data_IF_397320147475
#
_entry.id   IF_397320147475
#
_cell.length_a   1.000
_cell.length_b   1.000
_cell.length_c   1.000
_cell.angle_alpha   90.00
_cell.angle_beta   90.00
_cell.angle_gamma   90.00
#
_symmetry.space_group_name_H-M   'P 1'
#
loop_
_entity.id
_entity.type
_entity.pdbx_description
1 polymer ?
#
# COMPACT_ATOMS: atom_id res chain seq x y z
N UNK A 1 -6.71 -8.19 34.24
CA UNK A 1 -7.71 -8.42 32.85
C UNK A 1 -6.43 -8.51 32.08
N UNK A 2 -6.23 -9.78 31.00
CA UNK A 2 -5.61 -9.28 29.72
C UNK A 2 -6.66 -8.33 29.12
N UNK A 3 -5.81 -7.19 28.77
CA UNK A 3 -6.13 -6.29 27.94
C UNK A 3 -6.47 -6.60 26.86
N UNK A 4 -7.95 -6.36 26.48
CA UNK A 4 -8.62 -6.78 25.71
C UNK A 4 -7.94 -6.35 24.01
N UNK A 5 -7.83 -6.51 22.80
CA UNK A 5 -6.99 -6.02 21.95
C UNK A 5 -7.75 -4.46 21.55
N UNK A 6 -9.10 -4.50 21.82
CA UNK A 6 -9.70 -3.48 21.79
C UNK A 6 -9.46 -1.78 22.84
N UNK A 7 -9.03 -2.73 23.51
CA UNK A 7 -8.39 -1.62 24.73
C UNK A 7 -6.68 -1.25 23.93
N UNK A 8 -6.10 -1.76 24.34
CA UNK A 8 -4.70 -1.37 23.44
C UNK A 8 -4.68 -0.39 22.14
N UNK A 9 -5.93 -1.09 21.34
CA UNK A 9 -5.95 -0.29 19.72
C UNK A 9 -6.53 0.76 20.39
N UNK A 10 -7.44 1.08 21.38
CA UNK A 10 -8.25 2.29 21.15
C UNK A 10 -8.08 3.89 20.99
N UNK A 11 -6.28 3.92 21.57
CA UNK A 11 -5.49 5.13 21.22
C UNK A 11 -5.21 5.40 19.99
N UNK A 12 -4.86 4.24 19.40
CA UNK A 12 -4.87 4.47 17.98
C UNK A 12 -5.67 4.24 17.09
N UNK A 13 -7.31 3.80 17.29
CA UNK A 13 -8.76 3.87 16.64
C UNK A 13 -8.94 5.12 15.34
N UNK A 14 -8.81 6.25 15.58
CA UNK A 14 -9.02 7.24 14.82
C UNK A 14 -7.69 7.54 14.19
N UNK A 15 -6.41 6.74 14.12
CA UNK A 15 -5.02 6.93 13.27
C UNK A 15 -5.76 5.80 11.99
N UNK A 16 -5.84 4.92 12.78
CA UNK A 16 -6.19 3.61 11.75
C UNK A 16 -7.48 3.68 10.48
N UNK A 17 -8.64 4.02 11.30
CA UNK A 17 -8.96 4.68 10.82
C UNK A 17 -9.22 6.02 9.54
N UNK A 18 -8.65 6.76 9.80
CA UNK A 18 -7.91 8.05 9.00
C UNK A 18 -7.22 7.11 7.53
N UNK A 19 -6.45 6.48 7.94
CA UNK A 19 -5.74 5.65 7.06
C UNK A 19 -5.84 4.62 6.14
N UNK A 20 -7.44 4.12 6.81
CA UNK A 20 -8.02 3.26 5.61
C UNK A 20 -9.23 4.07 4.93
N UNK A 21 -9.50 5.28 5.32
CA UNK A 21 -10.67 6.18 5.03
C UNK A 21 -9.67 6.77 3.78
N UNK A 22 -8.69 7.51 3.93
CA UNK A 22 -7.50 8.40 3.37
C UNK A 22 -7.61 7.12 1.80
N UNK A 23 -7.27 5.87 2.35
CA UNK A 23 -6.50 5.13 1.12
C UNK A 23 -8.25 4.86 0.25
N UNK A 24 -8.89 3.86 0.91
CA UNK A 24 -10.79 3.70 0.58
C UNK A 24 -10.96 4.78 -0.78
N UNK A 25 -10.51 6.17 -0.31
CA UNK A 25 -10.69 7.45 -1.17
C UNK A 25 -9.91 7.09 -2.32
N UNK A 26 -8.54 6.99 -2.47
CA UNK A 26 -7.72 7.01 -3.45
C UNK A 26 -7.62 6.29 -4.13
N UNK A 27 -8.16 4.70 -3.68
CA UNK A 27 -8.44 3.42 -4.50
C UNK A 27 -10.04 3.99 -5.65
N UNK A 28 -10.66 4.86 -4.70
CA UNK A 28 -11.84 5.46 -5.59
C UNK A 28 -11.24 5.91 -6.97
N UNK A 29 -10.74 7.19 -6.46
CA UNK A 29 -10.16 8.58 -7.38
C UNK A 29 -9.19 7.30 -8.53
N UNK A 30 -8.37 6.57 -8.15
CA UNK A 30 -7.89 5.46 -9.11
C UNK A 30 -8.37 4.82 -10.03
N UNK A 31 -9.92 4.31 -9.39
CA UNK A 31 -10.52 4.06 -10.79
C UNK A 31 -11.51 4.81 -11.37
N UNK A 32 -11.49 6.30 -11.04
CA UNK A 32 -12.11 7.13 -11.70
C UNK A 32 -10.96 7.53 -12.93
N UNK A 33 -9.75 7.62 -12.56
CA UNK A 33 -8.75 8.05 -13.84
C UNK A 33 -8.15 7.01 -14.89
N UNK A 34 -8.45 5.46 -14.10
CA UNK A 34 -8.52 4.49 -15.13
C UNK A 34 -9.48 4.29 -16.43
N UNK A 35 -10.73 5.18 -15.79
CA UNK A 35 -11.88 4.91 -16.55
C UNK A 35 -11.86 6.07 -17.67
N UNK A 36 -11.56 7.00 -16.85
CA UNK A 36 -11.07 8.16 -18.04
C UNK A 36 -10.21 7.89 -19.19
N UNK A 37 -8.97 7.54 -18.69
CA UNK A 37 -7.99 7.22 -19.22
C UNK A 37 -8.02 5.67 -19.93
N UNK A 38 -9.26 4.98 -19.88
CA UNK A 38 -9.32 3.95 -20.50
C UNK A 38 -8.50 3.50 -21.97
N UNK A 39 -8.99 4.74 -22.92
CA UNK A 39 -8.49 4.72 -24.16
C UNK A 39 -6.89 4.49 -24.36
N UNK A 40 -6.45 4.35 -22.94
CA UNK A 40 -4.65 4.64 -23.17
C UNK A 40 -4.47 2.81 -22.60
N UNK A 41 -5.45 2.20 -22.47
CA UNK A 41 -5.20 1.09 -22.13
C UNK A 41 -5.23 -0.25 -23.09
N UNK A 42 -4.50 0.62 -24.17
CA UNK A 42 -4.60 -0.26 -25.65
C UNK A 42 -2.97 -1.91 -25.14
N UNK A 43 -3.76 -2.75 -25.77
CA UNK A 43 -2.57 -3.75 -25.54
C UNK A 43 -1.08 -3.90 -25.31
N UNK A 44 -0.60 -2.99 -26.27
CA UNK A 44 0.81 -2.17 -26.63
C UNK A 44 1.19 -1.67 -25.66
N UNK A 45 -0.05 -0.64 -24.49
CA UNK A 45 0.95 -0.26 -23.20
C UNK A 45 -0.07 -0.75 -21.87
N UNK A 46 -0.74 -1.39 -22.04
CA UNK A 46 -1.19 -2.17 -20.81
C UNK A 46 -0.36 -3.13 -20.14
N UNK A 47 0.34 -3.25 -20.20
CA UNK A 47 1.21 -4.07 -19.34
C UNK A 47 2.02 -3.00 -18.84
N UNK A 48 2.31 -2.17 -19.15
CA UNK A 48 3.62 -1.14 -18.71
C UNK A 48 2.52 -0.11 -17.81
N UNK A 49 1.33 0.42 -17.84
CA UNK A 49 0.18 0.49 -16.99
C UNK A 49 0.02 -0.09 -16.03
N UNK A 50 0.04 -1.39 -15.92
CA UNK A 50 -0.68 -2.13 -14.75
C UNK A 50 0.32 -2.31 -14.00
N UNK A 51 1.55 -2.87 -14.32
CA UNK A 51 2.88 -2.84 -13.42
C UNK A 51 2.89 -1.60 -12.43
N UNK A 52 2.82 -0.29 -12.70
CA UNK A 52 2.42 0.52 -12.03
C UNK A 52 1.06 1.04 -11.08
N UNK A 53 0.17 0.61 -11.56
CA UNK A 53 -1.11 0.75 -11.35
C UNK A 53 -1.85 -0.13 -10.36
N UNK A 54 -1.52 -1.34 -10.35
CA UNK A 54 -1.72 -2.81 -9.79
C UNK A 54 -1.00 -2.38 -8.37
N UNK A 55 -0.09 -2.42 -8.16
CA UNK A 55 1.02 -2.66 -6.96
C UNK A 55 0.71 -1.48 -6.03
N UNK A 56 0.03 -0.10 -6.52
CA UNK A 56 -0.67 0.88 -5.66
C UNK A 56 -1.41 0.64 -5.56
N UNK A 57 -2.55 0.09 -6.42
CA UNK A 57 -4.18 -0.27 -5.74
C UNK A 57 -3.93 -1.65 -4.72
N UNK A 58 -2.83 -2.39 -4.63
CA UNK A 58 -3.06 -3.66 -3.21
C UNK A 58 -2.30 -2.70 -2.48
N UNK A 59 -1.03 -2.15 -2.21
CA UNK A 59 -0.84 -1.44 -0.97
C UNK A 59 -1.78 -0.59 -0.46
N UNK A 60 -2.74 0.44 -1.62
CA UNK A 60 -3.43 0.92 -0.67
C UNK A 60 -4.87 0.11 -0.19
N UNK A 61 -5.00 -0.81 -1.23
CA UNK A 61 -5.72 -1.78 -0.54
C UNK A 61 -5.31 -2.74 0.89
N UNK A 62 -3.96 -3.03 1.65
CA UNK A 62 -3.76 -3.57 2.35
C UNK A 62 -3.25 -1.88 3.18
N UNK A 63 -3.47 -0.86 3.56
CA UNK A 63 -3.90 -0.08 4.48
C UNK A 63 -4.85 -0.44 4.92
N UNK A 64 -6.10 -0.21 3.92
CA UNK A 64 -7.77 -0.26 4.14
C UNK A 64 -8.28 -1.61 4.98
N UNK A 65 -7.65 -2.64 4.73
CA UNK A 65 -7.87 -3.70 5.16
C UNK A 65 -7.07 -4.01 6.91
N UNK A 66 -6.10 -2.95 6.74
CA UNK A 66 -5.17 -3.12 8.15
C UNK A 66 -5.89 -2.13 9.10
N UNK A 67 -6.37 -1.31 8.50
CA UNK A 67 -7.34 -0.35 9.27
C UNK A 67 -8.91 -1.13 9.76
N UNK A 68 -9.37 -1.12 9.08
CA UNK A 68 -10.73 -2.12 9.20
C UNK A 68 -10.10 -3.45 10.14
N UNK A 69 -9.38 -4.04 9.77
CA UNK A 69 -8.74 -5.21 11.37
C UNK A 69 -8.91 -4.24 12.61
N UNK A 70 -7.94 -3.47 12.54
CA UNK A 70 -7.81 -2.44 14.11
C UNK A 70 -9.29 -2.12 14.48
N UNK A 71 -10.05 -1.56 13.53
CA UNK A 71 -11.73 -1.58 14.03
C UNK A 71 -12.48 -2.79 14.66
N UNK A 72 -12.02 -4.00 14.15
CA UNK A 72 -12.45 -5.71 14.67
C UNK A 72 -12.42 -5.42 16.33
N UNK A 73 -13.53 -5.24 16.97
CA UNK A 73 -13.66 -5.65 18.03
C UNK A 73 -13.24 -7.21 19.30
N UNK A 74 -13.80 -7.97 17.92
CA UNK A 74 -13.43 -9.42 18.15
C UNK A 74 -12.34 -10.12 18.32
N UNK A 75 -11.37 -9.38 17.34
CA UNK A 75 -10.02 -10.04 16.85
C UNK A 75 -9.37 -9.88 18.17
N UNK A 76 -8.79 -11.26 18.80
CA UNK A 76 -7.71 -10.91 19.84
C UNK A 76 -6.04 -10.32 19.41
N UNK A 77 -5.53 -10.10 20.02
CA UNK A 77 -4.27 -9.38 19.72
C UNK A 77 -3.33 -10.10 19.10
N UNK A 78 -3.16 -11.94 19.74
CA UNK A 78 -2.57 -12.76 18.63
C UNK A 78 -3.22 -13.24 17.60
N UNK A 79 -4.12 -13.23 17.47
CA UNK A 79 -4.82 -13.46 15.52
C UNK A 79 -4.36 -11.69 14.42
N UNK A 80 -4.53 -10.40 15.65
CA UNK A 80 -3.78 -9.18 14.87
C UNK A 80 -2.56 -9.68 14.65
N UNK A 81 -1.95 -9.90 15.48
CA UNK A 81 -0.22 -10.01 15.12
C UNK A 81 -0.52 -10.88 13.95
N UNK A 82 -0.67 -12.44 13.95
CA UNK A 82 -0.62 -13.50 13.00
C UNK A 82 -1.40 -13.06 11.40
N UNK A 83 -2.41 -11.96 11.57
CA UNK A 83 -2.83 -11.32 10.05
C UNK A 83 -2.20 -10.34 9.79
N UNK A 84 -1.62 -9.13 10.51
CA UNK A 84 -0.08 -8.19 9.79
C UNK A 84 0.73 -9.11 9.70
N UNK A 85 1.25 -9.47 10.56
CA UNK A 85 2.35 -10.55 10.39
C UNK A 85 2.42 -11.54 8.80
N UNK A 86 0.83 -12.07 8.72
CA UNK A 86 1.28 -12.89 7.36
C UNK A 86 0.76 -11.90 6.11
N UNK A 87 0.29 -10.62 6.48
CA UNK A 87 0.04 -10.14 5.46
C UNK A 87 1.19 -9.26 5.10
N UNK A 88 2.08 -8.51 6.13
CA UNK A 88 3.54 -8.42 5.96
C UNK A 88 4.14 -8.88 4.80
N UNK A 89 4.50 -10.28 5.30
CA UNK A 89 5.18 -11.01 4.67
C UNK A 89 4.46 -11.23 3.23
N UNK A 90 3.16 -11.50 2.96
CA UNK A 90 2.93 -11.32 1.71
C UNK A 90 3.27 -10.53 1.11
N UNK A 91 2.80 -9.41 1.59
CA UNK A 91 3.15 -7.57 1.01
C UNK A 91 4.35 -7.70 0.84
N UNK A 92 5.42 -7.94 1.72
CA UNK A 92 6.89 -7.68 0.91
C UNK A 92 7.28 -8.69 0.06
N UNK A 93 6.99 -9.86 -0.14
CA UNK A 93 7.48 -10.82 -1.37
C UNK A 93 6.70 -10.34 -2.32
N UNK A 94 5.63 -9.66 -2.68
CA UNK A 94 4.92 -8.88 -3.91
C UNK A 94 5.33 -7.98 -4.20
N UNK A 95 6.28 -7.16 -3.29
CA UNK A 95 6.77 -6.00 -3.25
C UNK A 95 8.52 -6.23 -4.16
N UNK A 96 9.23 -7.13 -3.49
CA UNK A 96 10.13 -7.77 -4.03
C UNK A 96 9.82 -7.89 -5.34
N UNK A 97 8.89 -8.72 -6.05
CA UNK A 97 8.37 -9.46 -7.32
C UNK A 97 8.11 -7.52 -8.34
N UNK A 98 7.36 -7.02 -7.70
CA UNK A 98 6.89 -6.26 -8.86
C UNK A 98 8.33 -4.74 -8.84
N UNK A 99 9.39 -4.35 -7.49
CA UNK A 99 10.42 -3.62 -7.88
C UNK A 99 11.22 -4.32 -8.44
N UNK A 100 11.60 -6.11 -8.44
CA UNK A 100 12.23 -6.55 -9.35
C UNK A 100 11.93 -6.29 -11.05
N UNK A 101 10.60 -6.38 -11.10
CA UNK A 101 10.27 -6.06 -12.56
C UNK A 101 10.30 -4.50 -13.59
N UNK A 102 10.01 -3.76 -12.47
CA UNK A 102 10.74 -2.07 -12.49
C UNK A 102 12.19 -2.23 -12.38
N UNK A 103 13.15 -2.48 -11.66
CA UNK A 103 14.31 -2.16 -11.54
C UNK A 103 15.17 -2.68 -13.20
N UNK A 104 14.14 -4.05 -13.57
CA UNK A 104 14.44 -4.79 -14.88
C UNK A 104 13.63 -4.01 -16.08
N UNK A 105 13.00 -3.08 -15.91
CA UNK A 105 12.57 -2.20 -17.55
C UNK A 105 13.56 -1.52 -18.16
N UNK A 106 13.88 -1.02 -19.26
CA UNK A 106 15.01 -0.21 -19.69
C UNK A 106 14.27 0.58 -19.57
N UNK A 107 15.07 2.50 -19.72
CA UNK A 107 14.12 3.71 -19.27
C UNK A 107 13.55 3.75 -17.94
N UNK A 108 13.60 3.60 -17.02
CA UNK A 108 13.15 3.73 -15.60
C UNK A 108 13.82 4.68 -14.74
N UNK A 109 13.52 5.92 -14.30
CA UNK A 109 14.37 7.12 -13.64
C UNK A 109 14.34 6.14 -11.90
N UNK A 110 16.00 6.67 -11.70
CA UNK A 110 16.49 6.26 -10.30
C UNK A 110 15.56 6.47 -9.42
N UNK A 111 13.90 7.58 -9.28
CA UNK A 111 13.52 8.03 -8.39
C UNK A 111 12.07 6.92 -8.43
N UNK A 112 11.65 6.34 -9.66
CA UNK A 112 10.78 5.14 -9.94
C UNK A 112 11.11 4.40 -8.76
N UNK A 113 12.46 4.16 -9.37
CA UNK A 113 13.09 2.65 -8.24
C UNK A 113 12.81 2.56 -6.99
N UNK A 114 12.97 4.19 -6.28
CA UNK A 114 12.89 4.35 -5.06
C UNK A 114 11.33 3.78 -4.40
N UNK A 115 10.67 4.88 -4.83
CA UNK A 115 8.82 4.91 -5.04
C UNK A 115 8.46 3.81 -4.89
N UNK A 116 8.32 3.00 -6.35
CA UNK A 116 7.72 2.03 -6.62
C UNK A 116 8.91 0.26 -6.37
N UNK A 117 9.92 0.35 -5.62
CA UNK A 117 10.02 -0.65 -5.08
C UNK A 117 10.66 -0.41 -3.56
N UNK A 118 12.05 0.35 -3.16
CA UNK A 118 12.42 0.71 -2.14
C UNK A 118 11.52 0.72 -0.75
N UNK A 119 10.49 1.48 -0.98
CA UNK A 119 9.66 2.02 -0.09
C UNK A 119 8.70 1.19 0.13
N UNK A 120 8.08 0.48 -0.61
CA UNK A 120 7.11 -0.29 -0.01
C UNK A 120 7.66 -1.52 0.58
N UNK A 121 8.92 -1.75 -0.26
CA UNK A 121 9.87 -3.00 0.47
C UNK A 121 10.09 -2.75 2.11
N UNK A 122 10.55 -1.33 2.39
CA UNK A 122 10.99 -0.80 3.32
C UNK A 122 9.72 -0.94 4.40
N UNK A 123 9.01 -0.59 4.04
CA UNK A 123 7.08 -0.64 4.69
C UNK A 123 6.93 -1.83 5.05
N UNK A 124 6.87 -2.53 4.36
CA UNK A 124 6.42 -4.38 4.83
C UNK A 124 7.55 -4.66 5.79
N UNK A 125 8.91 -4.69 5.43
CA UNK A 125 9.90 -5.35 6.52
C UNK A 125 9.68 -4.34 7.71
N UNK A 126 9.46 -3.43 8.37
CA UNK A 126 8.64 -2.79 9.36
C UNK A 126 8.14 -3.51 9.97
N UNK A 127 6.81 -3.66 8.87
CA UNK A 127 5.13 -4.72 9.36
C UNK A 127 5.88 -5.97 9.76
N UNK A 128 7.01 -6.76 9.29
CA UNK A 128 7.46 -7.85 9.72
C UNK A 128 8.03 -8.11 10.89
N UNK A 129 8.84 -6.75 11.24
CA UNK A 129 9.40 -6.44 12.97
C UNK A 129 8.89 -5.87 13.29
N UNK A 130 7.49 -5.31 13.48
CA UNK A 130 6.69 -5.21 13.93
C UNK A 130 5.62 -6.29 15.11
N UNK A 131 5.55 -7.21 13.79
CA UNK A 131 5.01 -8.78 13.98
C UNK A 131 5.45 -9.82 15.06
N UNK A 132 6.73 -9.36 15.52
CA UNK A 132 7.94 -10.29 17.03
C UNK A 132 7.32 -9.69 18.08
N UNK A 133 6.98 -8.22 18.45
CA UNK A 133 6.99 -7.70 19.85
C UNK A 133 5.12 -8.09 19.78
N UNK A 134 4.71 -8.22 19.06
CA UNK A 134 3.37 -8.05 19.00
C UNK A 134 2.44 -9.69 19.18
N UNK A 135 3.59 -10.68 19.26
CA UNK A 135 3.16 -12.28 19.16
C UNK A 135 3.72 -12.63 20.43
N UNK A 136 4.76 -11.40 21.45
CA UNK A 136 5.17 -11.34 22.75
C UNK A 136 4.76 -10.69 23.49
N UNK A 137 3.97 -10.03 22.89
CA UNK A 137 3.03 -8.94 23.90
C UNK A 137 3.54 -7.78 24.22
N UNK A 138 4.75 -7.44 23.54
CA UNK A 138 5.64 -6.02 23.70
C UNK A 138 4.90 -4.99 22.82
N UNK A 139 4.97 -3.68 23.73
CA UNK A 139 4.05 -2.60 23.59
C UNK A 139 4.48 -1.91 22.46
N UNK A 140 5.95 -1.58 21.89
CA UNK A 140 6.58 -1.09 20.85
C UNK A 140 6.10 -2.07 19.40
N UNK A 141 5.13 -2.62 19.21
CA UNK A 141 4.42 -2.79 18.21
C UNK A 141 3.77 -1.99 16.89
N UNK A 142 2.92 -1.23 17.88
CA UNK A 142 1.73 -0.38 16.88
C UNK A 142 2.50 0.84 16.38
N UNK A 143 3.41 1.35 17.54
CA UNK A 143 4.30 2.77 16.37
C UNK A 143 5.09 1.77 15.61
N UNK A 144 5.61 0.37 15.01
CA UNK A 144 6.18 0.09 13.89
C UNK A 144 5.61 0.34 12.89
N UNK A 145 4.23 -0.72 13.49
CA UNK A 145 2.92 -0.61 12.41
C UNK A 145 2.52 0.48 11.65
N UNK A 146 2.24 1.57 12.77
CA UNK A 146 1.78 2.84 11.95
C UNK A 146 2.86 3.21 11.13
N UNK A 147 4.05 3.02 11.44
CA UNK A 147 5.16 3.60 10.44
C UNK A 147 5.66 2.86 9.35
N UNK A 148 5.20 1.59 9.24
CA UNK A 148 5.33 0.99 7.81
C UNK A 148 3.96 1.05 7.49
N UNK A 149 2.86 1.71 7.71
CA UNK A 149 1.61 1.67 7.21
C UNK A 149 1.70 3.23 6.47
N UNK A 150 2.23 4.27 7.27
CA UNK A 150 2.26 5.51 7.03
C UNK A 150 3.16 5.96 5.41
N UNK A 151 4.14 4.98 5.94
CA UNK A 151 5.46 4.72 4.79
C UNK A 151 4.12 4.33 3.48
N UNK A 152 3.47 3.21 3.32
CA UNK A 152 3.02 2.70 2.44
C UNK A 152 1.99 3.51 1.77
N UNK A 153 1.17 4.54 2.71
CA UNK A 153 0.66 5.75 2.24
C UNK A 153 0.98 6.74 1.48
N UNK A 154 2.58 7.24 2.05
CA UNK A 154 3.28 7.93 1.09
C UNK A 154 3.79 7.75 -0.28
N UNK A 155 3.95 6.29 -0.24
CA UNK A 155 4.44 5.79 -1.32
C UNK A 155 3.37 5.86 -2.22
N UNK A 156 1.66 5.32 -2.13
CA UNK A 156 0.80 5.10 -2.67
C UNK A 156 0.34 6.88 -3.34
N UNK A 157 0.62 7.86 -2.20
CA UNK A 157 0.19 8.85 -2.64
C UNK A 157 0.82 8.79 -4.25
N UNK A 158 2.40 9.04 -4.00
CA UNK A 158 3.54 9.43 -4.82
C UNK A 158 2.85 9.10 -5.83
N UNK A 159 2.57 7.64 -6.42
CA UNK A 159 2.80 6.57 -7.28
C UNK A 159 1.24 6.99 -7.46
N UNK A 160 0.12 6.96 -7.10
CA UNK A 160 -0.96 7.85 -7.51
C UNK A 160 -1.23 9.12 -8.45
N UNK A 161 -0.10 10.01 -7.70
CA UNK A 161 -0.05 11.47 -8.23
C UNK A 161 1.02 11.41 -9.97
N UNK A 162 1.63 10.51 -9.77
CA UNK A 162 2.30 10.14 -11.45
C UNK A 162 1.46 9.07 -12.27
N UNK A 163 0.65 8.12 -11.72
CA UNK A 163 -0.39 8.28 -12.58
C UNK A 163 -1.40 8.90 -13.11
N UNK A 164 -2.00 9.77 -12.58
CA UNK A 164 -2.74 11.16 -12.90
C UNK A 164 -1.89 11.65 -14.02
N UNK A 165 -0.43 12.14 -13.32
CA UNK A 165 -0.04 12.67 -14.54
C UNK A 165 0.44 12.51 -15.77
N UNK A 166 0.71 10.91 -15.67
CA UNK A 166 0.52 10.14 -17.65
C UNK A 166 -0.27 10.14 -17.70
N UNK A 167 -1.73 9.87 -16.87
CA UNK A 167 -2.85 10.22 -18.28
C UNK A 167 -3.39 11.14 -18.93
N UNK A 168 -3.39 12.28 -17.76
CA UNK A 168 -3.64 13.69 -18.31
C UNK A 168 -2.88 14.29 -19.48
N UNK A 169 -1.15 13.40 -18.91
CA UNK A 169 -0.20 14.23 -19.92
C UNK A 169 -0.48 13.49 -21.82
N UNK A 170 -1.03 12.18 -21.75
CA UNK A 170 -1.15 11.34 -22.58
C UNK A 170 -2.17 11.38 -23.93
N UNK A 171 -3.28 12.10 -22.88
CA UNK A 171 -4.68 12.54 -23.11
C UNK A 171 -4.40 13.45 -24.44
N UNK A 172 -3.34 14.33 -24.32
CA UNK A 172 -2.97 16.09 -24.79
C UNK A 172 -2.44 15.51 -26.13
N UNK A 173 -1.87 13.93 -26.47
CA UNK A 173 -1.09 13.81 -27.68
C UNK A 173 -1.76 13.34 -28.56
N UNK A 174 -1.96 14.38 -29.97
CA UNK A 174 -2.17 13.89 -31.06
C UNK A 174 -2.21 12.51 -31.88
N UNK A 175 -3.31 11.89 -32.12
CA UNK A 175 -3.30 10.28 -32.37
C UNK A 175 -2.09 10.23 -33.48
N UNK A 176 -1.14 9.21 -33.11
CA UNK A 176 0.35 9.26 -33.76
C UNK A 176 -0.99 8.34 -35.09
N UNK A 177 -0.49 8.90 -36.78
CA UNK A 177 -0.59 8.69 -38.05
C UNK A 177 0.07 7.33 -38.31
#
# INVERSE_FOLDING_TARGET
MPETAAEILRPWHDFYLLLATVSATLIGAMFVVASIGSNLLTPKHESGIRAFLTPTVIHLSVILLAGAMAAMPSLSWRMLGNVYGGGSMAGFAYSLLTGWRVIRRDNIERVDHFWYAALPIAAYAIGIAATVPMLRGGMPSLDLLAGGVLLLLIAAIRNSWDMIIFFASRDNLPPSN
#
